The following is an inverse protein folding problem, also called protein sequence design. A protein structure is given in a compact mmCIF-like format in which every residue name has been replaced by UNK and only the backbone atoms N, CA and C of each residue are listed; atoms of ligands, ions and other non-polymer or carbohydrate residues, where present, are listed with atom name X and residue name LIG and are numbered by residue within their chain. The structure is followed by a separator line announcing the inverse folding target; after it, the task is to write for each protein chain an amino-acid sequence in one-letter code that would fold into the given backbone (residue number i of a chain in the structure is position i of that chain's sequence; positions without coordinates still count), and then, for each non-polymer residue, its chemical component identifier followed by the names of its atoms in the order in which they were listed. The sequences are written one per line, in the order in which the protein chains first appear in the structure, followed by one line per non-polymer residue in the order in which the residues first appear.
data_IF_782217292256
#
_entry.id   IF_782217292256
#
_cell.length_a   1.000
_cell.length_b   1.000
_cell.length_c   1.000
_cell.angle_alpha   90.00
_cell.angle_beta   90.00
_cell.angle_gamma   90.00
#
_symmetry.space_group_name_H-M   'P 1'
#
loop_
_entity.id
_entity.type
_entity.pdbx_description
1 polymer ?
#
# COMPACT_ATOMS: atom_id res chain seq x y z
N UNK A 1 30.90 56.48 -38.29
CA UNK A 1 29.69 56.42 -37.98
C UNK A 1 29.50 54.28 -38.35
N UNK A 2 30.19 53.53 -38.56
CA UNK A 2 30.38 51.97 -39.11
C UNK A 2 30.59 51.37 -37.71
N UNK A 3 31.74 51.76 -37.22
CA UNK A 3 32.13 51.33 -35.98
C UNK A 3 31.23 51.20 -35.06
N UNK A 4 30.30 52.07 -34.29
CA UNK A 4 29.03 52.43 -33.27
C UNK A 4 28.21 51.32 -33.55
N UNK A 5 27.89 51.20 -34.41
CA UNK A 5 26.69 49.87 -35.16
C UNK A 5 26.91 48.46 -35.19
N UNK A 6 28.24 48.21 -34.94
CA UNK A 6 28.92 46.75 -35.13
C UNK A 6 29.11 46.27 -33.30
N UNK A 7 29.53 47.56 -32.20
CA UNK A 7 29.75 47.11 -30.99
C UNK A 7 28.23 47.01 -30.57
N UNK A 8 27.12 47.15 -30.88
CA UNK A 8 26.01 47.61 -30.38
C UNK A 8 24.81 46.03 -30.68
N UNK A 9 25.44 45.71 -32.07
CA UNK A 9 25.09 44.19 -32.17
C UNK A 9 25.75 43.07 -31.63
N UNK A 10 26.96 43.45 -31.25
CA UNK A 10 27.82 41.72 -30.84
C UNK A 10 27.57 41.98 -29.25
N UNK A 11 27.46 43.42 -28.43
CA UNK A 11 26.90 43.26 -27.16
C UNK A 11 24.94 42.60 -26.83
N UNK A 12 24.12 43.23 -27.77
CA UNK A 12 22.74 42.36 -28.09
C UNK A 12 23.00 41.04 -28.20
N UNK A 13 23.38 40.58 -28.85
CA UNK A 13 24.09 38.89 -29.65
C UNK A 13 24.55 38.28 -28.72
N UNK A 14 25.30 38.78 -27.68
CA UNK A 14 25.53 37.86 -26.15
C UNK A 14 24.36 38.14 -25.38
N UNK A 15 24.32 39.24 -24.94
CA UNK A 15 23.14 39.43 -24.20
C UNK A 15 21.71 38.42 -24.32
N UNK A 16 21.58 38.20 -25.62
CA UNK A 16 20.81 37.37 -26.18
C UNK A 16 21.42 35.82 -26.06
N UNK A 17 22.36 35.05 -26.42
CA UNK A 17 23.01 34.30 -26.56
C UNK A 17 23.16 33.53 -24.73
N UNK A 18 23.84 34.62 -23.58
CA UNK A 18 23.14 34.82 -22.69
C UNK A 18 22.03 34.55 -21.76
N UNK A 19 21.26 35.04 -22.39
CA UNK A 19 19.86 34.77 -21.37
C UNK A 19 19.25 33.25 -21.84
N UNK A 20 19.80 33.05 -23.03
CA UNK A 20 18.61 31.27 -23.74
C UNK A 20 19.43 30.56 -22.80
N UNK A 21 20.63 30.50 -21.98
CA UNK A 21 21.48 29.63 -21.25
C UNK A 21 21.02 28.60 -19.80
N UNK A 22 19.91 29.89 -19.07
CA UNK A 22 19.72 29.54 -17.80
C UNK A 22 18.31 28.69 -17.82
N UNK A 23 18.56 27.58 -17.43
CA UNK A 23 17.59 26.07 -17.73
C UNK A 23 17.06 27.24 -15.85
N UNK A 24 15.20 27.03 -16.31
CA UNK A 24 14.54 27.96 -15.04
C UNK A 24 15.19 26.50 -14.07
N UNK A 25 14.90 27.01 -12.93
CA UNK A 25 15.21 26.19 -11.83
C UNK A 25 14.37 25.82 -11.65
N UNK A 26 13.77 24.29 -11.34
CA UNK A 26 12.85 23.44 -11.40
C UNK A 26 12.79 24.10 -9.52
N UNK A 27 10.72 24.22 -9.41
CA UNK A 27 10.38 24.45 -8.63
C UNK A 27 10.70 23.81 -7.39
N UNK A 28 10.38 23.50 -6.02
CA UNK A 28 10.71 22.13 -5.02
C UNK A 28 9.95 21.99 -4.29
N UNK A 29 9.50 21.22 -4.27
CA UNK A 29 8.82 20.15 -3.19
C UNK A 29 9.52 19.44 -1.91
N UNK A 30 8.82 19.62 -0.78
CA UNK A 30 9.37 18.61 0.38
C UNK A 30 8.32 17.72 0.88
N UNK A 31 8.54 16.30 0.74
CA UNK A 31 7.85 14.95 0.87
C UNK A 31 8.69 14.44 1.93
N UNK A 32 7.62 14.18 3.37
CA UNK A 32 8.03 13.53 4.47
C UNK A 32 7.10 11.78 3.73
N UNK A 33 7.89 10.98 4.59
CA UNK A 33 8.09 9.13 3.70
C UNK A 33 8.31 8.88 5.02
N UNK A 34 7.28 8.53 5.92
CA UNK A 34 7.00 7.62 7.03
C UNK A 34 6.83 5.97 6.70
N UNK A 35 8.52 5.44 6.95
CA UNK A 35 8.83 4.28 6.47
C UNK A 35 8.68 3.46 7.85
N UNK A 36 8.77 1.86 7.43
CA UNK A 36 9.25 0.95 8.31
C UNK A 36 10.40 0.61 8.19
N UNK A 37 11.66 1.13 8.76
CA UNK A 37 12.66 1.10 8.76
C UNK A 37 13.60 -0.16 9.51
N UNK A 38 12.67 -0.40 10.34
CA UNK A 38 13.00 -1.32 11.62
C UNK A 38 12.06 -1.94 11.61
N UNK A 39 12.06 -3.14 12.78
CA UNK A 39 11.06 -3.75 13.21
C UNK A 39 10.70 -4.74 12.22
N UNK A 40 9.61 -5.57 12.26
CA UNK A 40 8.90 -7.25 11.79
C UNK A 40 8.48 -6.27 10.19
N UNK A 41 8.24 -5.03 9.85
CA UNK A 41 8.26 -4.87 8.20
C UNK A 41 9.16 -4.00 8.01
N UNK A 42 10.59 -4.05 8.08
CA UNK A 42 11.88 -3.41 7.82
C UNK A 42 11.88 -3.39 6.15
N UNK A 43 11.74 -4.64 5.99
CA UNK A 43 11.22 -4.82 4.01
C UNK A 43 10.70 -3.61 3.36
N UNK A 44 9.71 -3.59 4.16
CA UNK A 44 8.85 -2.33 3.38
C UNK A 44 9.43 -0.96 3.29
N UNK A 45 9.84 -0.72 4.50
CA UNK A 45 10.53 0.63 4.23
C UNK A 45 11.45 0.28 3.46
N UNK A 46 12.82 -0.39 3.47
CA UNK A 46 13.64 -0.82 2.61
C UNK A 46 13.25 -0.35 0.98
N UNK A 47 11.95 -1.22 0.51
CA UNK A 47 10.80 -1.18 -0.73
C UNK A 47 10.45 0.45 -1.15
N UNK A 48 9.96 0.43 0.00
CA UNK A 48 9.35 2.20 -0.21
C UNK A 48 10.36 3.63 -0.32
N UNK A 49 11.73 3.05 0.09
CA UNK A 49 12.53 4.11 -0.14
C UNK A 49 13.45 4.42 -1.48
N UNK A 50 13.77 2.81 -1.96
CA UNK A 50 13.93 2.49 -3.60
C UNK A 50 12.46 2.80 -4.31
N UNK A 51 11.44 3.05 -3.91
CA UNK A 51 10.39 3.46 -4.79
C UNK A 51 10.28 4.99 -5.22
N UNK A 52 10.21 5.98 -3.68
CA UNK A 52 10.46 7.14 -3.94
C UNK A 52 11.60 7.79 -4.26
N UNK A 53 12.63 7.37 -4.41
CA UNK A 53 13.60 8.14 -4.76
C UNK A 53 13.64 7.51 -6.55
N UNK A 54 13.09 6.17 -7.31
CA UNK A 54 12.78 6.73 -8.49
C UNK A 54 12.04 7.67 -8.74
N UNK A 55 11.10 7.48 -8.29
CA UNK A 55 9.77 8.76 -8.43
C UNK A 55 10.74 9.70 -8.66
N UNK A 56 11.39 10.41 -7.63
CA UNK A 56 12.06 11.67 -7.50
C UNK A 56 13.02 12.08 -8.63
N UNK A 57 13.73 11.06 -8.60
CA UNK A 57 14.87 10.94 -9.81
C UNK A 57 13.93 11.30 -11.68
N UNK A 58 12.66 10.45 -11.09
CA UNK A 58 11.81 10.76 -12.48
C UNK A 58 11.10 12.12 -12.84
N UNK A 59 11.01 13.33 -11.96
CA UNK A 59 10.76 13.90 -11.50
C UNK A 59 12.02 15.10 -12.08
N UNK A 60 12.76 14.93 -11.48
CA UNK A 60 14.44 15.70 -11.37
C UNK A 60 14.37 17.09 -12.07
N UNK A 61 13.83 17.17 -13.76
CA UNK A 61 14.01 17.98 -14.41
C UNK A 61 12.56 19.17 -14.37
N UNK A 62 11.16 18.75 -13.90
CA UNK A 62 10.41 19.12 -13.45
C UNK A 62 10.19 20.05 -12.33
N UNK A 63 9.91 18.93 -11.41
CA UNK A 63 10.46 19.33 -9.92
C UNK A 63 11.53 18.55 -9.42
N UNK A 64 11.66 19.35 -8.31
CA UNK A 64 13.08 18.76 -7.35
C UNK A 64 11.99 18.73 -6.15
N UNK A 65 12.11 16.86 -5.93
CA UNK A 65 11.55 16.23 -4.92
C UNK A 65 12.64 16.24 -3.90
N UNK A 66 12.93 16.75 -2.88
CA UNK A 66 13.20 16.91 -1.71
C UNK A 66 12.69 15.33 -0.63
N UNK A 67 12.97 14.57 -0.57
CA UNK A 67 12.82 13.36 0.46
C UNK A 67 13.76 13.61 1.56
N UNK A 68 12.41 13.43 2.86
CA UNK A 68 12.94 12.82 3.77
C UNK A 68 12.36 11.42 4.32
N UNK A 69 12.79 10.22 5.06
CA UNK A 69 12.61 9.83 5.42
C UNK A 69 12.88 9.37 6.91
N UNK A 70 11.60 9.05 7.73
CA UNK A 70 11.55 8.92 9.11
C UNK A 70 11.22 7.43 9.31
N UNK A 71 11.79 6.73 10.51
CA UNK A 71 11.37 5.13 10.50
C UNK A 71 9.99 5.52 11.79
N UNK A 72 9.15 4.72 11.45
CA UNK A 72 7.76 4.80 11.94
C UNK A 72 8.13 3.76 12.84
N UNK A 73 8.92 2.98 12.78
CA UNK A 73 8.45 1.60 14.11
C UNK A 73 7.92 0.54 14.07
N UNK A 74 8.02 -0.23 14.87
CA UNK A 74 6.78 -1.15 15.28
C UNK A 74 5.59 -0.51 16.58
N UNK A 75 5.98 1.12 16.91
CA UNK A 75 4.73 1.37 17.94
C UNK A 75 4.65 2.64 17.51
N UNK A 76 3.48 3.14 18.36
CA UNK A 76 2.81 4.26 18.35
C UNK A 76 3.81 5.15 18.46
N UNK A 77 4.48 5.09 20.21
CA UNK A 77 5.65 6.10 20.09
C UNK A 77 6.95 6.52 18.93
N UNK A 78 7.00 5.54 18.41
CA UNK A 78 8.02 5.77 16.88
C UNK A 78 7.77 6.37 16.66
N UNK A 79 6.10 6.12 15.96
CA UNK A 79 5.94 6.51 14.69
C UNK A 79 5.29 8.37 15.59
N UNK A 80 5.06 8.60 16.55
CA UNK A 80 4.74 9.79 16.66
C UNK A 80 6.69 10.87 17.26
N UNK A 81 7.06 10.22 17.19
CA UNK A 81 8.53 10.78 16.86
C UNK A 81 9.10 11.07 15.51
N UNK A 82 8.89 9.97 14.94
CA UNK A 82 8.97 10.29 13.27
C UNK A 82 8.15 11.49 12.60
N UNK A 83 7.21 11.39 13.06
CA UNK A 83 5.95 12.60 12.60
C UNK A 83 6.45 13.88 13.62
N UNK A 84 6.72 14.07 14.23
CA UNK A 84 7.62 15.53 14.94
C UNK A 84 9.06 15.72 14.10
N UNK A 85 9.90 14.63 13.88
CA UNK A 85 10.88 14.86 12.87
C UNK A 85 10.68 15.29 11.22
N UNK A 86 9.22 14.58 10.65
CA UNK A 86 8.81 15.32 9.30
C UNK A 86 8.36 16.91 9.42
N UNK A 87 7.10 16.91 10.32
CA UNK A 87 6.89 18.23 10.88
C UNK A 87 8.55 19.28 11.25
N UNK A 88 9.63 18.85 11.69
CA UNK A 88 10.80 19.59 11.63
C UNK A 88 11.30 20.02 10.85
N UNK A 89 10.58 19.11 9.37
CA UNK A 89 11.29 19.31 8.08
C UNK A 89 10.60 20.12 7.41
N UNK A 90 9.45 20.36 7.53
CA UNK A 90 8.62 21.39 7.16
C UNK A 90 8.16 20.95 6.11
N UNK A 91 7.60 19.54 6.00
CA UNK A 91 7.60 18.84 4.51
C UNK A 91 5.67 19.54 4.36
N UNK A 92 5.60 19.32 2.58
CA UNK A 92 4.50 19.73 2.23
C UNK A 92 3.28 19.18 1.74
N UNK A 93 4.44 17.84 2.03
CA UNK A 93 3.10 16.29 1.50
C UNK A 93 4.05 15.24 2.60
N UNK A 94 2.75 14.64 3.03
CA UNK A 94 2.92 13.36 3.38
C UNK A 94 2.94 11.57 3.38
N UNK A 95 3.72 10.87 3.05
CA UNK A 95 3.32 9.63 2.42
C UNK A 95 2.85 8.33 4.00
N UNK A 96 2.16 8.69 4.41
CA UNK A 96 1.28 7.83 5.53
C UNK A 96 2.37 6.49 5.85
N UNK A 97 2.84 5.84 7.01
CA UNK A 97 2.89 4.72 7.61
C UNK A 97 2.21 3.20 7.57
N UNK A 98 2.88 2.65 6.81
CA UNK A 98 1.91 1.29 6.38
C UNK A 98 0.98 0.30 7.21
N UNK A 99 1.22 0.72 8.69
CA UNK A 99 0.71 0.31 9.94
C UNK A 99 -0.40 0.97 10.28
N UNK A 100 -1.70 0.67 10.56
CA UNK A 100 -3.05 1.28 10.83
C UNK A 100 -3.07 2.35 12.42
N UNK A 101 -2.06 1.59 13.46
CA UNK A 101 -2.14 2.55 14.56
C UNK A 101 -1.02 3.66 14.28
N UNK A 102 -0.61 3.78 13.52
CA UNK A 102 0.99 4.44 13.47
C UNK A 102 0.36 5.40 12.89
N UNK A 103 -0.47 5.50 11.16
CA UNK A 103 -1.53 5.85 10.40
C UNK A 103 -2.15 6.45 11.21
N UNK A 104 -3.10 6.34 12.21
CA UNK A 104 -4.29 6.69 13.12
C UNK A 104 -3.45 7.86 14.16
N UNK A 105 -2.58 7.75 14.48
CA UNK A 105 -1.69 8.66 15.62
C UNK A 105 -1.34 9.66 14.51
N UNK A 106 -0.83 9.64 13.24
CA UNK A 106 -0.42 10.18 11.89
C UNK A 106 -1.85 11.16 12.05
N UNK A 107 -3.13 10.83 11.45
CA UNK A 107 -4.29 11.12 11.01
C UNK A 107 -4.49 12.24 12.79
N UNK A 108 -4.36 12.18 13.92
CA UNK A 108 -4.83 12.64 14.83
C UNK A 108 -3.78 13.75 15.26
N UNK A 109 -2.54 13.62 14.85
CA UNK A 109 -1.65 14.73 15.22
C UNK A 109 -1.36 15.91 13.76
N UNK A 110 -1.64 16.02 12.83
CA UNK A 110 -1.47 16.41 11.91
C UNK A 110 -2.51 17.51 11.73
N UNK A 111 -3.85 17.12 11.69
CA UNK A 111 -4.76 18.30 11.50
C UNK A 111 -4.65 19.68 10.14
N UNK A 112 -4.91 19.24 8.83
CA UNK A 112 -4.54 19.58 8.00
C UNK A 112 -3.66 20.89 7.43
N UNK A 113 -2.37 20.17 8.55
CA UNK A 113 -1.11 20.67 8.00
C UNK A 113 -0.02 20.43 6.82
N UNK A 114 -0.53 19.41 6.07
CA UNK A 114 -0.22 18.97 4.94
C UNK A 114 -1.14 17.88 4.34
N UNK A 115 -1.69 17.65 3.13
CA UNK A 115 -2.13 16.33 2.57
C UNK A 115 -1.15 15.57 2.77
N UNK A 116 -1.91 13.75 2.95
CA UNK A 116 -1.65 12.77 3.55
C UNK A 116 -1.99 11.36 2.25
N UNK A 117 -0.66 11.30 1.73
CA UNK A 117 -1.44 9.85 0.82
C UNK A 117 -0.73 8.30 1.16
N UNK A 118 -1.84 7.42 1.45
CA UNK A 118 -1.73 5.71 2.39
C UNK A 118 -1.39 5.00 1.20
N UNK A 119 -0.62 4.55 1.08
CA UNK A 119 0.42 3.94 0.09
C UNK A 119 -0.16 2.38 0.18
N UNK A 120 0.04 1.84 1.17
CA UNK A 120 -0.54 0.37 1.88
C UNK A 120 -2.12 0.53 2.21
N UNK A 121 -2.70 -0.66 2.18
CA UNK A 121 -4.06 -0.89 2.82
C UNK A 121 -3.93 -0.81 4.12
N UNK A 122 -4.95 0.35 4.70
CA UNK A 122 -5.39 1.02 5.84
C UNK A 122 -6.61 0.49 6.52
N UNK A 123 -7.07 0.81 8.06
CA UNK A 123 -8.00 0.41 8.51
C UNK A 123 -9.16 1.49 8.32
N UNK A 124 -10.22 1.37 8.20
CA UNK A 124 -11.07 2.84 7.45
C UNK A 124 -11.18 3.46 8.44
N UNK A 125 -11.25 3.28 9.26
CA UNK A 125 -11.33 4.70 10.58
C UNK A 125 -10.31 4.83 11.13
N UNK A 126 -9.26 4.83 10.24
CA UNK A 126 -7.79 5.62 10.59
C UNK A 126 -8.28 7.18 10.08
N UNK A 127 -8.86 7.20 9.03
CA UNK A 127 -8.43 9.20 8.89
C UNK A 127 -10.02 9.29 8.93
N UNK A 128 -10.78 9.23 9.81
CA UNK A 128 -11.98 9.69 10.45
C UNK A 128 -12.63 11.12 10.18
N UNK A 129 -11.06 11.94 10.80
CA UNK A 129 -11.11 13.18 11.15
C UNK A 129 -10.11 14.24 10.19
N UNK A 130 -9.39 13.09 9.35
CA UNK A 130 -8.85 14.22 8.03
C UNK A 130 -8.68 13.17 7.02
N UNK A 131 -9.14 12.87 6.04
CA UNK A 131 -9.35 12.17 5.26
C UNK A 131 -7.44 11.93 4.23
N UNK A 132 -7.14 10.46 4.05
CA UNK A 132 -5.85 10.26 3.46
C UNK A 132 -6.74 10.21 2.13
N UNK A 133 -5.40 10.64 1.41
CA UNK A 133 -5.87 10.11 0.00
C UNK A 133 -5.24 8.64 -0.54
N UNK A 134 -5.78 7.75 -0.90
CA UNK A 134 -5.27 5.99 -0.72
C UNK A 134 -5.21 5.59 -1.98
N UNK A 135 -3.94 5.28 -2.14
CA UNK A 135 -3.90 4.57 -3.50
C UNK A 135 -3.66 3.28 -3.48
N UNK A 136 -4.71 2.93 -2.77
CA UNK A 136 -5.10 1.42 -2.51
C UNK A 136 -6.29 1.37 -1.99
N UNK A 137 -7.12 -0.03 -2.20
CA UNK A 137 -8.32 -0.29 -1.74
C UNK A 137 -7.90 -0.06 -0.12
N UNK A 138 -9.09 0.02 0.41
CA UNK A 138 -9.28 0.33 1.93
C UNK A 138 -9.79 -1.50 2.25
N UNK A 139 -9.38 -1.23 3.90
CA UNK A 139 -9.40 -2.56 3.98
C UNK A 139 -10.92 -3.33 4.28
N UNK A 140 -11.86 -2.45 4.21
CA UNK A 140 -13.38 -2.97 4.42
C UNK A 140 -13.43 -3.59 2.47
N UNK A 141 -13.27 -2.92 1.97
CA UNK A 141 -13.32 -2.95 -0.09
C UNK A 141 -12.78 -4.58 0.06
N UNK A 142 -11.12 -5.00 0.29
CA UNK A 142 -11.05 -6.12 0.72
C UNK A 142 -11.45 -7.09 0.48
N UNK A 143 -12.23 -6.67 2.00
CA UNK A 143 -12.33 -7.77 2.85
C UNK A 143 -13.74 -7.80 2.58
N UNK A 144 -14.69 -7.05 1.95
CA UNK A 144 -16.37 -7.27 1.70
C UNK A 144 -16.01 -7.95 0.15
N UNK A 145 -15.04 -7.19 -0.70
CA UNK A 145 -14.45 -8.62 -1.83
C UNK A 145 -14.40 -10.12 -1.65
N UNK A 146 -13.57 -10.25 -0.53
CA UNK A 146 -13.27 -11.89 -0.34
C UNK A 146 -14.21 -12.27 0.41
N UNK A 147 -15.41 -12.00 1.08
CA UNK A 147 -16.60 -12.36 1.83
C UNK A 147 -17.69 -12.77 1.11
N UNK A 148 -17.80 -11.54 -0.53
CA UNK A 148 -18.81 -11.77 -1.60
C UNK A 148 -17.80 -12.93 -2.51
N UNK A 149 -16.43 -13.22 -3.05
CA UNK A 149 -16.06 -14.43 -3.71
C UNK A 149 -16.53 -15.59 -2.75
N UNK A 150 -16.06 -15.67 -1.53
CA UNK A 150 -16.33 -16.77 -0.32
C UNK A 150 -17.75 -17.47 -0.63
N UNK A 151 -19.43 -16.30 -1.09
CA UNK A 151 -20.50 -16.75 -0.92
C UNK A 151 -20.77 -17.17 -2.15
N UNK A 152 -20.32 -16.83 -3.35
CA UNK A 152 -20.52 -17.61 -4.57
C UNK A 152 -20.32 -18.99 -4.28
N UNK A 153 -19.28 -19.37 -3.03
CA UNK A 153 -19.24 -21.06 -3.43
C UNK A 153 -20.25 -21.61 -2.59
N UNK A 154 -21.08 -20.24 -1.93
CA UNK A 154 -22.22 -21.08 -1.08
C UNK A 154 -21.94 -22.11 0.14
N UNK A 155 -21.05 -21.82 0.60
CA UNK A 155 -20.52 -22.60 1.97
C UNK A 155 -21.47 -22.66 3.09
N UNK A 156 -21.86 -23.86 3.47
CA UNK A 156 -23.06 -23.75 4.48
C UNK A 156 -22.07 -23.28 6.19
N UNK A 157 -21.04 -23.80 5.94
CA UNK A 157 -20.35 -23.50 7.14
C UNK A 157 -18.81 -22.32 7.16
N UNK A 158 -18.82 -21.59 7.55
CA UNK A 158 -17.57 -20.96 7.78
C UNK A 158 -17.02 -20.57 9.38
N UNK A 159 -16.01 -20.50 9.23
CA UNK A 159 -14.73 -20.49 10.42
C UNK A 159 -14.11 -19.05 10.01
N UNK A 160 -14.17 -18.24 11.13
CA UNK A 160 -13.07 -17.10 10.92
C UNK A 160 -12.41 -17.19 12.41
N UNK A 161 -11.47 -17.53 12.41
CA UNK A 161 -9.85 -17.05 12.92
C UNK A 161 -9.72 -15.97 13.23
N UNK A 162 -9.38 -15.23 14.05
CA UNK A 162 -8.62 -13.67 13.97
C UNK A 162 -7.63 -13.75 15.05
N UNK A 163 -7.05 -13.24 15.08
CA UNK A 163 -6.28 -12.53 15.66
C UNK A 163 -6.40 -11.09 17.30
N UNK A 164 -6.07 -11.32 18.01
CA UNK A 164 -6.85 -10.16 19.61
C UNK A 164 -6.57 -8.69 19.27
N UNK A 165 -5.05 -8.26 18.51
CA UNK A 165 -5.29 -6.75 18.22
C UNK A 165 -6.31 -6.32 16.97
N UNK A 166 -6.07 -4.95 16.78
CA UNK A 166 -7.21 -4.36 16.23
C UNK A 166 -7.52 -4.63 14.84
N UNK A 167 -6.57 -5.37 14.09
CA UNK A 167 -6.57 -5.47 12.57
C UNK A 167 -7.68 -6.66 12.73
N UNK A 168 -7.16 -7.68 13.27
CA UNK A 168 -7.80 -9.05 13.50
C UNK A 168 -9.10 -8.97 13.90
N UNK A 169 -9.62 -8.16 14.75
CA UNK A 169 -10.87 -7.67 15.53
C UNK A 169 -11.57 -6.87 13.93
N UNK A 170 -11.01 -6.18 12.95
CA UNK A 170 -11.79 -5.33 12.37
C UNK A 170 -12.15 -6.50 11.21
N UNK A 171 -11.13 -6.61 10.83
CA UNK A 171 -11.15 -7.97 9.85
C UNK A 171 -12.15 -8.90 9.85
N UNK A 172 -12.44 -9.71 11.08
CA UNK A 172 -13.13 -10.57 11.40
C UNK A 172 -15.05 -10.15 11.52
N UNK A 173 -14.90 -8.65 11.77
CA UNK A 173 -16.51 -8.12 12.40
C UNK A 173 -17.11 -7.21 10.61
N UNK A 174 -16.03 -7.29 9.68
CA UNK A 174 -15.89 -7.01 8.16
C UNK A 174 -16.41 -8.23 7.82
N UNK A 175 -15.78 -9.66 8.02
CA UNK A 175 -16.23 -10.52 7.09
C UNK A 175 -17.53 -11.40 7.91
N UNK A 176 -17.49 -11.50 8.74
CA UNK A 176 -18.42 -11.87 9.78
C UNK A 176 -19.72 -11.77 9.19
N UNK A 177 -19.98 -10.21 9.29
CA UNK A 177 -21.16 -9.18 8.56
C UNK A 177 -21.18 -9.60 6.73
N UNK A 178 -20.36 -9.03 6.02
CA UNK A 178 -20.56 -9.71 4.76
C UNK A 178 -20.83 -10.82 4.39
N UNK A 179 -20.00 -11.91 5.41
CA UNK A 179 -21.12 -13.41 4.59
C UNK A 179 -22.41 -13.30 5.12
N UNK A 180 -22.82 -12.87 6.29
CA UNK A 180 -24.30 -13.07 7.05
C UNK A 180 -25.07 -12.36 6.05
N UNK A 181 -24.87 -11.03 5.96
CA UNK A 181 -25.15 -10.19 4.55
C UNK A 181 -25.72 -11.11 3.15
N UNK A 182 -24.83 -11.79 2.81
CA UNK A 182 -24.89 -12.40 1.43
C UNK A 182 -25.24 -14.05 1.98
N UNK A 183 -26.17 -14.41 3.16
CA UNK A 183 -26.89 -15.45 3.33
C UNK A 183 -25.79 -16.78 3.57
N UNK A 184 -24.89 -16.23 4.07
CA UNK A 184 -24.10 -17.89 4.28
C UNK A 184 -24.65 -18.16 5.67
N UNK A 185 -25.01 -19.47 6.09
CA UNK A 185 -26.20 -20.16 6.92
C UNK A 185 -25.61 -20.07 8.67
N UNK A 186 -24.37 -20.38 8.36
CA UNK A 186 -23.49 -20.97 9.50
C UNK A 186 -22.01 -20.06 9.44
N UNK A 187 -21.76 -18.33 10.25
CA UNK A 187 -20.55 -18.27 10.54
C UNK A 187 -19.91 -18.38 11.91
N UNK A 188 -18.80 -18.52 12.25
CA UNK A 188 -18.24 -18.75 13.49
C UNK A 188 -16.96 -18.08 13.93
N UNK A 189 -17.01 -17.18 15.09
CA UNK A 189 -15.57 -17.13 14.91
C UNK A 189 -15.17 -17.01 16.00
N UNK A 190 -13.52 -17.03 16.33
CA UNK A 190 -12.92 -17.78 17.59
C UNK A 190 -12.00 -17.17 17.67
N UNK A 191 -11.01 -16.83 18.80
CA UNK A 191 -9.80 -16.21 18.40
C UNK A 191 -8.53 -17.39 18.29
N UNK A 192 -7.81 -16.80 17.08
CA UNK A 192 -6.58 -17.46 16.96
C UNK A 192 -5.96 -18.05 18.24
N UNK A 193 -5.72 -17.79 19.65
CA UNK A 193 -5.48 -18.78 20.38
C UNK A 193 -6.23 -19.71 21.09
N UNK A 194 -7.71 -19.56 20.58
CA UNK A 194 -8.34 -21.07 21.58
C UNK A 194 -8.39 -22.58 20.79
N UNK A 195 -7.13 -22.71 20.33
CA UNK A 195 -6.84 -23.76 19.79
C UNK A 195 -8.06 -25.31 19.63
N UNK A 196 -8.12 -25.49 21.07
CA UNK A 196 -8.89 -26.48 21.54
C UNK A 196 -10.23 -26.31 21.18
N UNK A 197 -10.71 -24.84 20.87
CA UNK A 197 -12.04 -24.89 20.40
C UNK A 197 -12.27 -24.98 19.01
N UNK A 198 -11.59 -24.43 18.31
CA UNK A 198 -11.32 -24.47 16.96
C UNK A 198 -11.43 -26.30 16.73
N UNK A 199 -10.55 -26.56 16.93
CA UNK A 199 -10.20 -28.15 16.89
C UNK A 199 -11.26 -28.81 17.13
N UNK A 200 -12.46 -28.60 17.57
CA UNK A 200 -14.03 -29.04 17.68
C UNK A 200 -15.27 -29.16 16.54
N UNK A 201 -14.53 -28.15 15.64
CA UNK A 201 -15.47 -27.61 14.65
C UNK A 201 -14.83 -28.14 12.95
N UNK A 202 -15.88 -28.52 12.13
CA UNK A 202 -15.41 -29.09 11.11
C UNK A 202 -16.30 -27.92 10.09
N UNK A 203 -15.46 -26.36 9.63
CA UNK A 203 -15.97 -26.02 8.78
C UNK A 203 -15.76 -26.69 6.97
N UNK A 204 -16.70 -25.85 6.49
CA UNK A 204 -16.37 -25.96 5.25
C UNK A 204 -15.00 -25.32 4.71
N UNK A 205 -15.38 -23.93 5.13
CA UNK A 205 -14.69 -22.86 4.99
C UNK A 205 -13.55 -22.48 6.22
N UNK A 206 -12.08 -22.18 6.00
CA UNK A 206 -12.00 -21.38 7.65
C UNK A 206 -11.26 -20.11 6.66
N UNK A 207 -11.11 -19.25 7.41
CA UNK A 207 -10.56 -17.82 7.09
C UNK A 207 -9.89 -17.18 8.25
N UNK A 208 -8.46 -17.40 8.16
CA UNK A 208 -7.25 -16.57 9.05
C UNK A 208 -7.34 -15.12 9.15
N UNK A 209 -7.84 -14.28 9.91
CA UNK A 209 -7.77 -12.99 10.06
C UNK A 209 -6.88 -12.73 10.75
N UNK A 210 -5.44 -13.01 10.48
CA UNK A 210 -4.12 -12.69 11.46
C UNK A 210 -3.31 -12.39 10.02
N UNK A 211 -2.00 -11.06 10.25
CA UNK A 211 -1.26 -11.30 10.11
C UNK A 211 0.01 -11.97 10.67
N UNK A 212 0.35 -11.46 11.58
CA UNK A 212 1.49 -11.80 12.04
C UNK A 212 1.32 -13.41 12.79
N UNK A 213 0.39 -13.93 13.20
CA UNK A 213 0.31 -14.64 13.86
C UNK A 213 -0.25 -16.22 13.56
N UNK A 214 -0.53 -16.13 11.81
CA UNK A 214 -1.21 -16.92 10.86
C UNK A 214 -0.22 -17.97 11.06
N UNK A 215 1.41 -17.89 10.94
CA UNK A 215 2.71 -18.88 10.94
C UNK A 215 2.53 -19.79 12.20
N UNK A 216 2.13 -19.35 13.60
CA UNK A 216 1.85 -20.08 14.65
C UNK A 216 0.50 -21.16 14.41
N UNK A 217 -0.47 -20.65 13.92
CA UNK A 217 -1.53 -20.94 14.06
C UNK A 217 -1.89 -22.74 13.18
N UNK A 218 -1.10 -22.03 11.80
CA UNK A 218 -0.81 -23.07 10.66
C UNK A 218 -0.13 -24.12 11.41
N UNK A 219 1.00 -24.20 11.90
CA UNK A 219 2.26 -24.76 12.48
C UNK A 219 1.22 -25.49 13.37
N UNK A 220 0.65 -25.00 14.32
CA UNK A 220 0.21 -25.95 15.68
C UNK A 220 -1.08 -26.37 15.15
N UNK A 221 -2.03 -26.21 14.09
CA UNK A 221 -2.91 -27.20 13.55
C UNK A 221 -2.92 -28.01 12.37
N UNK A 222 -1.68 -27.85 11.90
CA UNK A 222 -1.38 -28.58 10.80
C UNK A 222 -1.88 -30.26 10.53
N UNK A 223 -2.36 -30.85 11.61
CA UNK A 223 -3.26 -32.07 12.11
C UNK A 223 -4.52 -32.02 11.77
N UNK A 224 -4.91 -30.90 11.94
CA UNK A 224 -6.07 -30.63 11.65
C UNK A 224 -6.73 -29.61 10.69
N UNK A 225 -5.89 -29.42 9.90
CA UNK A 225 -6.12 -28.44 8.65
C UNK A 225 -6.59 -29.18 7.46
N UNK A 226 -6.14 -30.83 7.16
CA UNK A 226 -7.02 -31.05 6.38
C UNK A 226 -8.45 -31.46 6.06
N UNK A 227 -8.99 -31.35 7.23
CA UNK A 227 -9.82 -31.69 7.50
C UNK A 227 -11.11 -30.06 6.97
N UNK A 228 -10.17 -29.09 6.82
CA UNK A 228 -11.04 -28.05 6.12
C UNK A 228 -11.15 -28.11 4.66
N UNK A 229 -11.90 -27.90 4.02
CA UNK A 229 -12.24 -28.16 2.41
C UNK A 229 -11.42 -26.54 1.55
N UNK A 230 -11.62 -25.35 2.38
CA UNK A 230 -11.30 -24.38 1.61
C UNK A 230 -10.82 -23.37 2.65
N UNK A 231 -9.77 -23.16 2.57
CA UNK A 231 -9.24 -22.11 3.33
C UNK A 231 -8.87 -20.95 2.57
N UNK A 232 -9.07 -19.59 3.72
CA UNK A 232 -8.80 -18.44 2.55
C UNK A 232 -7.74 -17.87 3.58
N UNK A 233 -7.28 -16.65 3.16
CA UNK A 233 -6.61 -15.98 3.68
C UNK A 233 -6.62 -14.62 3.31
N UNK A 234 -7.14 -13.41 4.53
CA UNK A 234 -7.30 -12.39 4.24
C UNK A 234 -6.44 -11.86 3.02
N UNK A 235 -6.30 -10.59 2.70
CA UNK A 235 -5.26 -9.31 2.28
C UNK A 235 -4.33 -8.84 3.12
N UNK A 236 -3.54 -8.86 2.34
CA UNK A 236 -2.12 -8.47 3.51
C UNK A 236 -1.23 -9.86 4.01
N UNK A 237 -1.86 -11.00 4.30
CA UNK A 237 -1.56 -12.36 4.79
C UNK A 237 -0.74 -13.04 3.71
N UNK A 238 -0.25 -12.53 2.71
CA UNK A 238 0.77 -13.30 2.02
C UNK A 238 2.15 -13.60 2.47
N UNK A 239 1.99 -14.07 3.50
CA UNK A 239 3.35 -14.63 4.42
C UNK A 239 4.01 -15.44 4.05
N UNK A 240 5.13 -15.55 3.03
CA UNK A 240 5.96 -16.61 2.65
C UNK A 240 5.96 -17.75 3.78
N UNK A 241 5.25 -18.56 3.14
CA UNK A 241 5.16 -20.45 4.37
C UNK A 241 5.82 -21.32 3.43
N UNK A 242 6.91 -20.54 2.61
CA UNK A 242 7.83 -22.03 1.57
C UNK A 242 8.88 -22.51 2.52
N UNK A 243 9.12 -21.47 3.27
CA UNK A 243 10.41 -21.93 4.27
C UNK A 243 10.11 -23.13 5.89
N UNK A 244 8.79 -23.20 5.72
CA UNK A 244 7.86 -24.25 6.81
C UNK A 244 7.90 -25.78 5.96
N UNK A 245 8.36 -26.63 6.89
CA UNK A 245 7.69 -28.02 6.38
C UNK A 245 6.63 -28.53 6.00
N UNK A 246 5.91 -27.40 6.97
CA UNK A 246 4.08 -27.55 7.11
C UNK A 246 3.64 -27.37 6.29
N UNK A 247 3.90 -26.22 5.41
CA UNK A 247 3.52 -25.33 4.11
C UNK A 247 2.32 -26.49 3.72
N UNK A 248 3.04 -27.60 2.79
CA UNK A 248 2.40 -28.30 1.82
C UNK A 248 0.80 -28.72 2.63
N UNK A 249 0.60 -28.73 3.91
CA UNK A 249 -1.03 -28.58 4.28
C UNK A 249 -1.89 -27.59 3.99
N UNK A 250 -1.18 -26.31 3.61
CA UNK A 250 -2.05 -25.00 2.79
C UNK A 250 -2.29 -25.40 1.23
N UNK A 251 -2.10 -26.48 0.50
CA UNK A 251 -1.85 -26.43 -0.79
C UNK A 251 -3.37 -26.32 -0.65
N UNK A 252 -3.95 -25.53 -1.90
CA UNK A 252 -5.65 -24.66 -2.46
C UNK A 252 -5.74 -23.87 -1.45
N UNK A 253 -5.11 -23.58 -0.23
CA UNK A 253 -5.33 -22.42 0.39
C UNK A 253 -5.43 -21.20 -0.78
N UNK A 254 -6.34 -20.08 -0.78
CA UNK A 254 -6.82 -19.08 -1.80
C UNK A 254 -6.44 -17.50 -1.05
N UNK A 255 -6.28 -16.60 -2.08
CA UNK A 255 -5.88 -15.24 -1.15
C UNK A 255 -6.66 -14.28 -2.54
N UNK A 256 -7.15 -13.08 -1.84
CA UNK A 256 -7.25 -12.18 -2.91
C UNK A 256 -5.97 -10.80 -2.86
N UNK A 257 -5.86 -10.42 -3.50
CA UNK A 257 -5.37 -9.30 -3.71
C UNK A 257 -5.51 -8.19 -4.66
N UNK A 258 -5.62 -7.09 -4.47
CA UNK A 258 -5.62 -5.84 -5.67
C UNK A 258 -4.80 -6.28 -6.84
N UNK A 259 -5.94 -6.00 -7.78
CA UNK A 259 -4.74 -6.07 -9.43
C UNK A 259 -3.27 -5.39 -9.08
N UNK A 260 -2.47 -6.08 -9.37
CA UNK A 260 -0.90 -5.58 -9.69
C UNK A 260 -1.07 -4.57 -10.55
N UNK A 261 -0.67 -3.13 -10.58
CA UNK A 261 -0.61 -2.24 -11.42
C UNK A 261 0.96 -1.87 -11.72
N UNK A 262 1.69 -2.80 -11.54
CA UNK A 262 3.20 -2.63 -12.03
C UNK A 262 3.83 -3.57 -13.73
N UNK A 263 4.24 -2.36 -14.12
CA UNK A 263 4.57 -2.77 -15.07
C UNK A 263 6.40 -3.90 -15.52
N UNK A 264 6.45 -4.63 -16.37
CA UNK A 264 7.85 -5.29 -16.85
C UNK A 264 8.89 -4.00 -15.98
N UNK A 265 9.10 -3.31 -16.68
CA UNK A 265 10.00 -1.77 -16.60
C UNK A 265 10.02 -1.36 -15.33
N UNK A 266 9.08 -1.12 -14.66
CA UNK A 266 9.17 -0.66 -13.02
C UNK A 266 9.83 -1.60 -12.08
N UNK A 267 9.23 -2.85 -12.47
CA UNK A 267 9.70 -4.01 -11.58
C UNK A 267 11.56 -4.33 -11.73
N UNK A 268 12.02 -4.14 -12.77
CA UNK A 268 12.76 -4.40 -13.76
C UNK A 268 14.12 -2.74 -12.96
N UNK A 269 13.76 -1.41 -12.78
CA UNK A 269 14.16 -0.46 -12.28
C UNK A 269 14.13 -1.13 -11.02
N UNK A 270 13.03 -1.02 -10.30
CA UNK A 270 13.11 -1.22 -8.59
C UNK A 270 14.30 -2.29 -8.33
N UNK A 271 14.28 -3.71 -9.19
CA UNK A 271 14.72 -4.36 -8.80
C UNK A 271 16.39 -4.08 -9.00
N UNK A 272 16.87 -3.79 -9.87
CA UNK A 272 17.97 -2.73 -9.89
C UNK A 272 18.34 -2.24 -9.25
N UNK A 273 17.37 -0.90 -8.58
CA UNK A 273 17.44 0.07 -7.31
C UNK A 273 17.88 -0.58 -5.79
N UNK A 274 17.46 -1.56 -6.00
CA UNK A 274 17.70 -2.46 -4.76
C UNK A 274 18.93 -3.36 -4.45
N UNK A 275 19.39 -3.55 -5.70
CA UNK A 275 20.77 -4.42 -5.82
C UNK A 275 20.28 -5.76 -5.73
N UNK A 276 18.85 -6.52 -6.46
CA UNK A 276 18.31 -7.85 -6.19
C UNK A 276 17.51 -7.72 -7.13
N UNK A 277 18.64 -8.81 -8.33
CA UNK A 277 17.62 -8.95 -9.62
C UNK A 277 16.81 -10.11 -9.20
N UNK A 278 16.97 -11.05 -8.47
CA UNK A 278 16.49 -12.46 -8.03
C UNK A 278 14.80 -12.01 -7.09
N UNK A 279 14.77 -10.87 -7.35
CA UNK A 279 13.57 -10.76 -7.13
C UNK A 279 12.33 -10.91 -8.55
N UNK A 280 12.86 -10.33 -9.95
CA UNK A 280 12.43 -10.72 -10.88
C UNK A 280 11.88 -11.86 -11.09
N UNK A 281 12.89 -13.11 -10.67
CA UNK A 281 12.06 -14.23 -10.62
C UNK A 281 10.88 -14.51 -9.91
N UNK A 282 9.89 -13.60 -9.06
CA UNK A 282 9.29 -13.88 -8.42
C UNK A 282 8.57 -12.02 -8.87
N UNK A 283 7.48 -12.48 -10.11
CA UNK A 283 7.18 -10.57 -10.63
C UNK A 283 6.21 -10.35 -9.71
N UNK A 284 5.09 -11.30 -9.18
CA UNK A 284 4.11 -11.50 -8.69
C UNK A 284 4.14 -10.91 -7.47
N UNK A 285 5.31 -10.89 -6.34
CA UNK A 285 5.12 -10.40 -5.36
C UNK A 285 4.24 -9.14 -4.55
N UNK A 286 3.78 -8.94 -3.57
CA UNK A 286 2.80 -8.17 -2.99
C UNK A 286 4.24 -6.74 -2.99
N UNK A 287 5.49 -7.24 -2.64
CA UNK A 287 6.40 -5.50 -2.77
C UNK A 287 5.94 -4.93 -3.35
N UNK A 288 5.97 -5.60 -4.86
CA UNK A 288 5.69 -4.91 -5.96
C UNK A 288 4.59 -3.99 -5.96
N UNK A 289 3.78 -4.17 -5.81
CA UNK A 289 2.70 -3.14 -5.65
C UNK A 289 2.51 -2.24 -4.65
N UNK A 290 3.22 -2.45 -3.42
CA UNK A 290 3.90 -1.39 -2.26
C UNK A 290 4.54 -0.23 -3.02
N UNK A 291 5.57 -0.69 -3.67
CA UNK A 291 6.52 0.20 -4.22
C UNK A 291 6.39 0.54 -5.30
N UNK A 292 5.09 0.55 -5.93
CA UNK A 292 4.56 0.90 -7.34
C UNK A 292 3.78 1.65 -6.50
N UNK A 293 2.76 1.83 -5.71
CA UNK A 293 1.94 2.59 -4.99
C UNK A 293 2.52 3.96 -4.22
N UNK A 294 3.50 3.64 -3.77
CA UNK A 294 4.95 4.65 -3.27
C UNK A 294 5.79 5.42 -4.55
N UNK A 295 5.98 4.77 -5.26
CA UNK A 295 5.98 5.69 -6.89
C UNK A 295 5.19 6.30 -7.34
N UNK A 296 4.13 6.01 -7.40
CA UNK A 296 2.85 6.89 -7.81
C UNK A 296 2.80 7.91 -6.94
N UNK A 297 2.61 7.65 -5.73
CA UNK A 297 2.50 8.86 -4.85
C UNK A 297 3.24 9.63 -4.90
N UNK A 298 4.71 9.68 -4.78
CA UNK A 298 5.36 10.90 -5.27
C UNK A 298 5.02 11.63 -7.02
N UNK A 299 5.26 10.68 -8.06
CA UNK A 299 4.99 11.60 -8.86
C UNK A 299 3.44 12.34 -8.79
N UNK A 300 2.31 11.66 -8.02
CA UNK A 300 0.98 12.42 -8.02
C UNK A 300 1.35 13.65 -7.50
N UNK A 301 2.13 13.71 -6.31
CA UNK A 301 2.33 14.50 -5.64
C UNK A 301 3.13 15.95 -6.41
N UNK A 302 4.11 15.43 -7.08
CA UNK A 302 5.00 16.49 -7.86
C UNK A 302 4.05 17.07 -9.13
N UNK A 303 3.25 15.79 -9.57
CA UNK A 303 2.40 16.88 -10.17
C UNK A 303 1.58 17.61 -9.91
N UNK A 304 0.95 17.39 -8.70
CA UNK A 304 0.17 18.09 -7.92
C UNK A 304 0.36 19.62 -7.52
N UNK A 305 1.74 19.97 -7.51
CA UNK A 305 2.55 20.86 -6.77
C UNK A 305 2.58 21.87 -7.77
N UNK A 306 3.41 21.17 -8.80
CA UNK A 306 2.86 21.84 -10.33
C UNK A 306 1.87 22.77 -10.61
N UNK A 307 0.69 21.80 -10.60
CA UNK A 307 -0.79 22.25 -10.72
C UNK A 307 -1.22 23.19 -10.05
N UNK A 308 -1.13 23.02 -8.76
CA UNK A 308 -1.57 24.21 -7.97
C UNK A 308 -0.56 25.40 -7.46
N UNK A 309 0.83 25.64 -8.33
CA UNK A 309 1.90 26.54 -8.13
C UNK A 309 1.94 26.99 -6.91
N UNK A 310 1.65 26.11 -5.69
CA UNK A 310 1.46 26.19 -4.39
C UNK A 310 2.05 25.27 -3.34
N UNK A 311 2.25 25.38 -1.91
CA UNK A 311 2.93 24.63 -1.07
C UNK A 311 1.69 24.49 0.04
N UNK A 312 0.53 25.42 -0.32
CA UNK A 312 -0.53 25.47 0.36
C UNK A 312 -1.41 24.02 0.71
N UNK A 313 -1.71 23.77 1.97
CA UNK A 313 -2.58 22.21 1.82
C UNK A 313 -3.95 22.17 0.87
N UNK A 314 -4.63 23.24 1.24
CA UNK A 314 -5.44 23.00 0.51
C UNK A 314 -5.79 22.82 -1.24
N UNK A 315 -4.74 23.70 -1.60
CA UNK A 315 -4.43 23.50 -3.19
C UNK A 315 -4.12 22.98 -3.95
N UNK A 316 -3.14 22.14 -2.68
CA UNK A 316 -2.12 20.60 -2.82
C UNK A 316 -3.11 20.18 -3.01
N UNK A 317 -4.21 19.39 -1.79
CA UNK A 317 -5.06 18.73 -1.88
C UNK A 317 -6.48 18.36 -2.93
N UNK A 318 -6.16 19.52 -3.19
CA UNK A 318 -7.46 19.84 -4.44
C UNK A 318 -6.77 19.25 -5.61
N UNK A 319 -5.58 19.84 -5.64
CA UNK A 319 -4.99 19.21 -6.83
C UNK A 319 -4.42 18.09 -6.91
N UNK A 320 -3.81 17.09 -5.92
CA UNK A 320 -4.16 15.60 -5.88
C UNK A 320 -5.73 14.92 -6.00
N UNK A 321 -6.43 15.72 -5.93
CA UNK A 321 -7.85 15.16 -6.22
C UNK A 321 -8.35 15.25 -7.94
N UNK A 322 -7.63 15.98 -8.35
CA UNK A 322 -7.93 16.19 -9.65
C UNK A 322 -6.92 15.06 -10.60
N UNK A 323 -5.63 14.88 -9.92
CA UNK A 323 -4.97 14.25 -10.24
C UNK A 323 -4.92 12.78 -11.16
N UNK A 324 -4.96 12.30 -12.23
CA UNK A 324 -4.70 10.97 -12.59
C UNK A 324 -3.28 10.35 -12.88
N UNK A 325 -3.09 8.96 -11.31
CA UNK A 325 -1.75 8.26 -11.40
C UNK A 325 -1.85 8.00 -13.41
N UNK A 326 -0.53 7.14 -13.55
CA UNK A 326 0.01 6.27 -15.05
C UNK A 326 -0.72 5.65 -14.80
N UNK A 327 -1.26 4.93 -13.45
CA UNK A 327 -2.18 3.46 -14.08
C UNK A 327 -3.35 3.70 -13.90
N UNK A 328 -4.49 5.57 -14.10
CA UNK A 328 -5.35 5.63 -14.37
C UNK A 328 -6.03 5.56 -13.25
N UNK A 329 -5.54 5.62 -11.57
CA UNK A 329 -6.39 5.79 -10.20
C UNK A 329 -6.96 6.90 -10.59
N UNK A 330 -7.59 7.21 -10.28
CA UNK A 330 -8.54 8.18 -9.68
C UNK A 330 -9.01 8.43 -8.36
N UNK A 331 -9.19 9.12 -7.44
CA UNK A 331 -9.39 9.54 -6.21
C UNK A 331 -10.95 9.88 -6.57
N UNK A 332 -11.69 9.10 -5.57
CA UNK A 332 -12.97 9.92 -5.52
C UNK A 332 -13.06 11.30 -4.16
N UNK A 333 -14.02 11.54 -4.22
CA UNK A 333 -14.00 13.30 -3.53
C UNK A 333 -13.99 12.38 -2.04
N UNK A 334 -14.04 11.54 -1.71
CA UNK A 334 -13.62 11.07 0.00
C UNK A 334 -11.99 10.90 0.02
N UNK A 335 -11.04 10.98 -1.23
CA UNK A 335 -9.72 10.30 -0.66
C UNK A 335 -9.79 8.52 -1.41
N UNK A 336 -10.69 8.06 -1.57
CA UNK A 336 -10.31 6.67 -1.53
C UNK A 336 -10.75 5.94 -3.20
N UNK A 337 -10.06 4.95 -3.66
CA UNK A 337 -9.85 4.85 -5.19
C UNK A 337 -11.04 4.28 -5.15
N UNK A 338 -11.57 4.60 -6.82
CA UNK A 338 -12.82 3.75 -7.51
C UNK A 338 -12.70 2.30 -7.84
N UNK A 339 -13.43 1.35 -8.33
CA UNK A 339 -13.30 0.02 -8.78
C UNK A 339 -11.62 -0.72 -8.72
N UNK A 340 -12.12 -1.35 -8.04
CA UNK A 340 -10.72 -1.91 -7.58
C UNK A 340 -11.03 -3.23 -8.20
N UNK A 341 -10.55 -4.22 -9.05
CA UNK A 341 -9.94 -5.22 -9.56
C UNK A 341 -9.39 -6.24 -8.67
N UNK A 342 -9.31 -7.28 -8.57
CA UNK A 342 -9.00 -8.38 -8.05
C UNK A 342 -8.10 -9.34 -8.78
N UNK A 343 -7.06 -10.00 -7.96
CA UNK A 343 -6.37 -11.06 -8.75
C UNK A 343 -6.53 -12.46 -7.68
N UNK A 344 -7.15 -13.76 -7.93
CA UNK A 344 -7.04 -14.57 -6.97
C UNK A 344 -5.74 -15.30 -7.46
N UNK A 345 -5.40 -15.88 -5.91
CA UNK A 345 -4.11 -16.75 -5.89
C UNK A 345 -4.38 -17.57 -5.18
N UNK A 346 -3.71 -19.10 -5.56
CA UNK A 346 -3.90 -20.39 -4.88
C UNK A 346 -2.45 -20.39 -4.21
N UNK A 347 -2.38 -21.24 -3.51
CA UNK A 347 -1.12 -21.82 -3.09
C UNK A 347 -0.77 -22.83 -3.97
N UNK A 348 0.18 -23.45 -4.44
CA UNK A 348 0.91 -24.38 -5.19
C UNK A 348 1.67 -25.17 -4.81
N UNK A 349 1.50 -26.61 -5.48
CA UNK A 349 2.85 -27.82 -4.92
C UNK A 349 3.98 -27.19 -4.30
N UNK A 350 3.99 -26.14 -4.97
CA UNK A 350 5.77 -25.49 -5.17
C UNK A 350 5.75 -24.44 -4.01
N UNK A 351 4.85 -24.78 -3.08
CA UNK A 351 4.61 -23.60 -1.86
C UNK A 351 4.69 -22.41 -2.15
N UNK A 352 4.70 -21.98 -3.31
CA UNK A 352 4.07 -20.36 -3.88
C UNK A 352 2.74 -20.26 -4.05
N UNK A 353 2.34 -18.99 -3.72
CA UNK A 353 0.82 -18.21 -4.67
C UNK A 353 1.54 -17.90 -6.32
N UNK A 354 0.53 -18.42 -6.50
CA UNK A 354 0.21 -18.19 -8.11
C UNK A 354 -0.84 -17.52 -8.45
N UNK A 355 -1.47 -17.18 -9.12
CA UNK A 355 -2.59 -16.51 -9.77
C UNK A 355 -3.26 -17.69 -10.44
N UNK A 356 -4.47 -17.77 -10.06
CA UNK A 356 -5.38 -18.88 -10.63
C UNK A 356 -6.80 -17.88 -11.44
N UNK A 357 -6.84 -16.74 -11.30
CA UNK A 357 -8.09 -15.84 -11.86
C UNK A 357 -7.97 -14.82 -11.60
N UNK A 358 -9.10 -13.63 -11.68
CA UNK A 358 -9.34 -12.47 -11.35
C UNK A 358 -10.67 -12.35 -11.19
N UNK A 359 -11.07 -11.90 -9.85
CA UNK A 359 -11.98 -11.50 -9.26
C UNK A 359 -13.07 -9.91 -9.26
N UNK A 360 -13.64 -9.48 -9.76
CA UNK A 360 -14.29 -7.94 -9.79
C UNK A 360 -15.76 -8.22 -8.83
N UNK A 361 -15.73 -7.67 -8.09
CA UNK A 361 -17.17 -7.04 -7.02
C UNK A 361 -18.06 -6.30 -7.81
N UNK A 362 -19.05 -7.06 -7.76
CA UNK A 362 -20.19 -6.05 -8.09
C UNK A 362 -20.53 -4.65 -7.47
#
# INVERSE_FOLDING_TARGET
MIVLTGLVISVAGIYLATSSLAKPIAPSMRIGVMVSDSGSLYFAGVIQRAAAKLASSDLAETVKVNLVFEDAGDSVFEARNALARVKAFDADLLLAPIESDSARLVAQFTKDQFPIIATAPLADDVDNKQPFLRLTSSHSQDIISLAEMISRDRPATVLIVYSSDQYGKDVMKSLAFGLTLRGVPKVQVIGINELSAIRKIRPEVLIVASMEQSVGFFSSMRDWLPQVEQIYLVPGNLANYTAYPWAKTLKGTKAILPKDPTTAEFRSRLASALGRPSLLSNPKAPIFALAWHTYEAVLLAGQAFLEAKSANPDSLRTALLNSKSKGELRFQSSGYLRDVDYTVFGYGVLGSYAPEGSFSPN
#
